data_IF_029473211878
#
_entry.id   IF_029473211878
#
_cell.length_a   1.000
_cell.length_b   1.000
_cell.length_c   1.000
_cell.angle_alpha   90.00
_cell.angle_beta   90.00
_cell.angle_gamma   90.00
#
_symmetry.space_group_name_H-M   'P 1'
#
loop_
_entity.id
_entity.type
_entity.pdbx_description
1 polymer ?
#
# COMPACT_ATOMS: atom_id res chain seq x y z
N UNK A 1 22.61 18.13 -9.56
CA UNK A 1 22.60 17.98 -8.15
C UNK A 1 22.01 16.38 -8.42
N UNK A 2 22.19 15.74 -6.74
CA UNK A 2 21.54 14.53 -6.81
C UNK A 2 20.63 14.42 -5.91
N UNK A 3 19.48 13.77 -5.74
CA UNK A 3 18.62 13.17 -5.12
C UNK A 3 18.66 11.83 -4.55
N UNK A 4 18.01 11.44 -3.29
CA UNK A 4 17.26 9.92 -2.96
C UNK A 4 16.12 9.40 -3.68
N UNK A 5 16.28 8.51 -4.64
CA UNK A 5 15.68 8.04 -5.13
C UNK A 5 14.35 6.65 -3.31
N UNK A 6 13.48 6.38 -3.61
CA UNK A 6 12.88 5.69 -2.99
C UNK A 6 13.22 4.32 -2.23
N UNK A 7 14.13 3.92 -3.29
CA UNK A 7 15.38 2.47 -3.22
C UNK A 7 16.05 3.36 -1.91
N UNK A 8 16.19 4.20 -1.58
CA UNK A 8 17.77 4.92 -1.26
C UNK A 8 18.75 4.96 -1.19
N UNK A 9 18.68 4.85 -3.11
CA UNK A 9 19.70 5.21 -3.49
C UNK A 9 20.20 6.39 -4.34
N UNK A 10 20.98 7.19 -4.30
CA UNK A 10 21.22 8.06 -5.13
C UNK A 10 21.25 8.38 -6.20
N UNK A 11 20.58 9.27 -7.13
CA UNK A 11 20.98 9.45 -8.65
C UNK A 11 21.08 10.91 -9.06
N UNK A 12 21.18 10.81 -10.11
CA UNK A 12 21.46 12.55 -10.87
C UNK A 12 20.06 13.16 -10.99
N UNK A 13 19.95 14.45 -10.35
CA UNK A 13 18.61 15.12 -10.74
C UNK A 13 18.13 15.15 -12.49
N UNK A 14 16.76 15.28 -12.80
CA UNK A 14 16.41 15.27 -13.57
C UNK A 14 15.39 15.87 -13.54
N UNK A 15 15.06 17.05 -14.16
CA UNK A 15 14.09 18.43 -14.54
C UNK A 15 13.15 18.15 -15.04
N UNK A 16 13.37 16.72 -16.31
CA UNK A 16 12.28 16.23 -17.44
C UNK A 16 11.32 15.74 -16.36
N UNK A 17 11.71 14.99 -15.61
CA UNK A 17 10.41 13.82 -14.91
C UNK A 17 9.84 14.47 -14.03
N UNK A 18 10.16 15.87 -13.67
CA UNK A 18 8.97 16.96 -12.70
C UNK A 18 8.22 17.69 -13.66
N UNK A 19 8.70 18.42 -14.98
CA UNK A 19 7.62 18.53 -16.35
C UNK A 19 7.05 17.47 -16.95
N UNK A 20 7.27 16.53 -16.89
CA UNK A 20 6.49 15.48 -17.71
C UNK A 20 5.56 15.02 -16.83
N UNK A 21 5.80 14.77 -15.33
CA UNK A 21 4.71 14.60 -14.04
C UNK A 21 3.80 16.04 -13.73
N UNK A 22 3.96 16.99 -14.09
CA UNK A 22 3.01 18.23 -13.93
C UNK A 22 2.00 18.22 -15.29
N UNK A 23 2.85 17.63 -16.89
CA UNK A 23 2.34 17.57 -17.80
C UNK A 23 1.16 16.50 -17.60
N UNK A 24 1.18 15.29 -16.96
CA UNK A 24 0.44 14.25 -16.70
C UNK A 24 -1.06 14.63 -16.00
N UNK A 25 -0.97 15.17 -14.70
CA UNK A 25 -1.81 16.06 -14.19
C UNK A 25 -2.33 17.04 -14.41
N UNK A 26 -1.54 17.87 -15.41
CA UNK A 26 -2.83 18.61 -16.27
C UNK A 26 -3.53 18.29 -17.50
N UNK A 27 -2.87 16.87 -17.98
CA UNK A 27 -3.88 17.06 -19.28
C UNK A 27 -5.35 15.68 -18.32
N UNK A 28 -5.42 15.84 -17.30
CA UNK A 28 -6.43 15.10 -16.70
C UNK A 28 -7.51 16.15 -15.97
N UNK A 29 -7.16 17.22 -16.45
CA UNK A 29 -8.34 18.37 -15.64
C UNK A 29 -8.69 19.16 -17.34
N UNK A 30 -9.68 19.60 -17.23
CA UNK A 30 -10.26 20.58 -18.28
C UNK A 30 -9.47 21.81 -18.40
N UNK A 31 -9.58 22.45 -19.93
CA UNK A 31 -8.28 23.06 -20.55
C UNK A 31 -8.47 24.51 -19.82
N UNK A 32 -9.36 25.00 -19.66
CA UNK A 32 -9.43 26.15 -18.42
C UNK A 32 -9.01 26.12 -17.65
N UNK A 33 -8.93 24.98 -17.13
CA UNK A 33 -7.90 24.94 -15.50
C UNK A 33 -6.76 24.45 -15.57
N UNK A 34 -5.77 24.30 -16.26
CA UNK A 34 -4.91 24.00 -17.07
C UNK A 34 -3.90 24.99 -16.81
N UNK A 35 -2.53 24.30 -16.20
CA UNK A 35 -1.42 25.01 -16.18
C UNK A 35 -0.86 25.26 -18.03
N UNK A 36 -1.21 26.57 -18.46
CA UNK A 36 0.15 26.98 -19.96
C UNK A 36 1.80 26.24 -19.80
N UNK A 37 1.80 26.27 -20.90
CA UNK A 37 3.24 25.44 -20.82
C UNK A 37 4.67 25.95 -20.12
N UNK A 38 4.11 27.17 -20.42
CA UNK A 38 5.32 28.03 -19.56
C UNK A 38 5.18 28.21 -18.03
N UNK A 39 4.15 28.20 -17.38
CA UNK A 39 3.91 27.51 -16.02
C UNK A 39 4.08 26.39 -15.59
N UNK A 40 4.08 25.56 -16.69
CA UNK A 40 4.86 24.61 -16.14
C UNK A 40 6.04 24.14 -16.03
N UNK A 41 6.84 24.77 -16.89
CA UNK A 41 8.36 24.69 -16.97
C UNK A 41 8.75 25.75 -15.89
N UNK A 42 8.02 26.94 -15.85
CA UNK A 42 8.38 27.45 -14.45
C UNK A 42 8.36 26.63 -13.05
N UNK A 43 7.03 26.47 -12.92
CA UNK A 43 7.19 25.69 -11.40
C UNK A 43 8.17 24.76 -11.62
N UNK A 44 8.45 23.76 -12.89
CA UNK A 44 9.68 22.81 -12.20
C UNK A 44 10.57 23.32 -11.93
N UNK A 45 11.38 24.65 -12.72
CA UNK A 45 12.52 25.35 -12.40
C UNK A 45 12.47 25.67 -11.18
N UNK A 46 11.25 26.59 -10.64
CA UNK A 46 11.40 26.68 -9.02
C UNK A 46 11.40 25.45 -8.02
N UNK A 47 11.01 24.35 -8.22
CA UNK A 47 11.29 22.93 -7.64
C UNK A 47 12.60 22.97 -8.02
N UNK A 48 13.28 22.69 -8.96
CA UNK A 48 15.02 22.39 -8.81
C UNK A 48 16.10 23.71 -8.01
N UNK A 49 15.24 24.97 -7.74
CA UNK A 49 16.27 25.97 -7.26
C UNK A 49 15.77 25.58 -5.82
N UNK A 50 14.68 25.76 -5.58
CA UNK A 50 14.18 24.65 -4.36
C UNK A 50 15.33 23.83 -3.35
N UNK A 51 15.26 22.53 -4.68
CA UNK A 51 15.91 21.37 -4.08
C UNK A 51 17.69 22.03 -4.02
N UNK A 52 17.96 22.64 -5.32
CA UNK A 52 19.52 23.46 -4.55
C UNK A 52 19.51 23.96 -3.14
N UNK A 53 18.85 25.04 -3.03
CA UNK A 53 18.90 26.09 -1.84
C UNK A 53 18.40 24.79 -0.47
N UNK A 54 17.84 23.91 -0.52
CA UNK A 54 17.50 22.66 0.45
C UNK A 54 18.78 22.54 1.51
N UNK A 55 20.11 22.48 1.92
CA UNK A 55 21.27 22.29 2.06
C UNK A 55 21.77 21.10 2.31
N UNK A 56 21.01 20.00 1.65
CA UNK A 56 20.76 18.44 1.62
C UNK A 56 20.38 17.19 0.46
N UNK A 57 20.43 16.59 0.36
CA UNK A 57 20.20 15.54 -0.40
C UNK A 57 18.87 15.42 -0.70
N UNK A 58 18.10 16.10 -1.52
CA UNK A 58 16.34 16.01 -1.14
C UNK A 58 15.98 14.65 -1.37
N UNK A 59 15.34 14.11 -1.16
CA UNK A 59 14.43 12.68 -1.79
C UNK A 59 13.63 13.15 -2.54
N UNK A 60 13.05 11.91 -3.10
CA UNK A 60 12.07 11.61 -4.01
C UNK A 60 10.14 12.38 -3.37
N UNK A 61 10.19 12.32 -2.37
CA UNK A 61 9.19 12.91 -1.60
C UNK A 61 9.31 14.29 -1.01
N UNK A 62 10.08 14.33 -0.76
CA UNK A 62 9.93 16.19 -1.01
C UNK A 62 10.20 16.73 -1.86
N UNK A 63 10.66 16.42 -2.69
CA UNK A 63 10.56 16.90 -4.32
C UNK A 63 9.18 16.78 -4.95
N UNK A 64 8.47 15.87 -4.83
CA UNK A 64 6.76 15.25 -4.97
C UNK A 64 6.09 17.01 -4.17
N UNK A 65 6.39 17.15 -2.56
CA UNK A 65 5.66 17.81 -2.17
C UNK A 65 5.89 19.52 -2.28
N UNK A 66 7.04 19.86 -2.82
CA UNK A 66 7.88 21.32 -3.96
C UNK A 66 6.91 21.23 -4.46
N UNK A 67 6.41 20.20 -5.79
CA UNK A 67 5.94 20.00 -6.90
C UNK A 67 4.32 20.57 -6.70
N UNK A 68 4.01 19.95 -5.72
CA UNK A 68 2.38 20.24 -4.97
C UNK A 68 2.10 21.89 -4.98
N UNK A 69 3.18 22.34 -3.95
CA UNK A 69 3.22 23.63 -3.01
C UNK A 69 3.35 24.68 -4.67
N UNK A 70 4.32 24.27 -5.22
CA UNK A 70 4.46 25.35 -6.76
C UNK A 70 2.69 25.23 -7.92
N UNK A 71 2.57 24.28 -8.03
CA UNK A 71 1.11 23.79 -8.66
C UNK A 71 -0.01 24.56 -7.92
N UNK A 72 0.04 24.65 -6.74
CA UNK A 72 -0.68 25.57 -5.66
C UNK A 72 -0.86 27.15 -5.52
N UNK A 73 0.79 27.54 -5.34
CA UNK A 73 1.10 28.69 -5.95
C UNK A 73 0.54 29.29 -6.98
N UNK A 74 0.33 28.56 -7.92
CA UNK A 74 -0.26 28.77 -9.17
C UNK A 74 -1.37 28.90 -9.55
N UNK A 75 -2.12 29.05 -8.25
CA UNK A 75 -3.72 28.81 -8.19
C UNK A 75 -4.59 27.66 -9.13
N UNK A 76 -3.61 26.91 -9.71
CA UNK A 76 -4.23 26.10 -10.27
C UNK A 76 -4.86 24.81 -9.42
N UNK A 77 -5.85 24.75 -8.84
CA UNK A 77 -6.11 23.93 -7.57
C UNK A 77 -6.12 22.45 -8.35
N UNK A 78 -7.53 22.43 -9.01
CA UNK A 78 -7.46 21.13 -10.06
C UNK A 78 -6.66 20.58 -10.39
N UNK A 79 -5.70 20.83 -10.85
CA UNK A 79 -4.19 20.06 -11.17
C UNK A 79 -3.75 19.39 -10.10
N UNK A 80 -3.41 20.44 -9.14
CA UNK A 80 -3.06 19.85 -7.94
C UNK A 80 -3.47 18.98 -6.97
N UNK A 81 -5.15 18.99 -7.11
CA UNK A 81 -5.64 17.84 -6.42
C UNK A 81 -5.68 16.58 -6.94
N UNK A 82 -5.58 16.57 -8.63
CA UNK A 82 -5.06 15.21 -9.68
C UNK A 82 -3.67 15.36 -9.34
N UNK A 83 -2.87 15.81 -9.19
CA UNK A 83 -1.68 15.30 -8.79
C UNK A 83 -1.58 14.35 -7.58
N UNK A 84 -2.05 15.03 -6.71
CA UNK A 84 -1.94 14.35 -4.87
C UNK A 84 -2.68 13.34 -5.18
N UNK A 85 -4.11 13.19 -5.77
CA UNK A 85 -4.67 12.09 -5.66
C UNK A 85 -4.42 10.36 -6.39
N UNK A 86 -3.38 11.26 -7.95
CA UNK A 86 -2.28 9.88 -8.49
C UNK A 86 -1.29 9.75 -7.98
N UNK A 87 -0.50 10.47 -6.94
CA UNK A 87 0.56 10.43 -6.30
C UNK A 87 0.01 9.45 -4.84
N UNK A 88 -0.75 9.86 -3.88
CA UNK A 88 -1.14 8.53 -3.01
C UNK A 88 -2.01 7.52 -3.86
N UNK A 89 -2.07 7.28 -4.82
CA UNK A 89 -2.99 6.10 -5.18
C UNK A 89 -1.95 5.32 -5.97
N UNK A 90 -0.71 6.10 -6.59
CA UNK A 90 0.34 5.31 -6.47
C UNK A 90 1.43 5.02 -5.41
N UNK A 91 0.96 5.75 -4.60
CA UNK A 91 1.50 4.81 -3.19
C UNK A 91 1.03 4.00 -2.45
N UNK A 92 -0.25 3.85 -2.48
CA UNK A 92 -0.88 2.67 -2.21
C UNK A 92 -0.59 1.43 -3.16
N UNK A 93 -0.60 1.56 -4.21
CA UNK A 93 -0.19 0.96 -5.34
C UNK A 93 1.33 0.28 -5.11
N UNK A 94 2.14 0.78 -4.78
CA UNK A 94 3.69 0.93 -3.53
C UNK A 94 3.51 0.30 -2.64
N UNK A 95 2.83 0.28 -1.77
CA UNK A 95 2.05 -0.10 -0.70
C UNK A 95 1.65 -1.57 -0.88
N UNK A 96 2.01 -2.13 -2.07
CA UNK A 96 1.77 -3.22 -2.68
C UNK A 96 1.98 -4.43 -1.32
N UNK A 97 1.03 -4.64 -0.69
CA UNK A 97 1.32 -5.90 0.69
C UNK A 97 2.12 -7.03 -0.33
N UNK A 98 3.10 -7.77 0.65
CA UNK A 98 3.28 -8.70 0.23
C UNK A 98 2.14 -9.99 0.54
N UNK A 99 1.12 -9.88 0.49
CA UNK A 99 -0.39 -10.20 0.78
C UNK A 99 -0.91 -10.36 -0.48
N UNK A 100 -0.69 -9.24 -1.68
CA UNK A 100 -1.39 -9.41 -2.98
C UNK A 100 -0.39 -10.07 -4.12
N UNK A 101 0.99 -10.66 -3.68
CA UNK A 101 1.81 -11.81 -4.28
C UNK A 101 1.56 -13.26 -3.58
N UNK A 102 1.43 -13.27 -2.28
CA UNK A 102 0.66 -14.18 -1.79
C UNK A 102 -0.78 -14.76 -2.06
N UNK A 103 -1.75 -13.63 -2.25
CA UNK A 103 -2.97 -14.79 -2.61
C UNK A 103 -3.17 -14.70 -4.11
N UNK A 104 -2.26 -14.10 -5.22
CA UNK A 104 -1.96 -14.46 -5.98
C UNK A 104 -1.24 -15.70 -6.13
N UNK A 105 -0.50 -15.83 -5.73
CA UNK A 105 0.62 -17.30 -5.40
C UNK A 105 -0.99 -18.23 -5.30
N UNK A 106 -1.45 -18.32 -4.65
CA UNK A 106 -2.58 -19.27 -3.76
C UNK A 106 -3.73 -19.38 -5.12
N UNK A 107 -3.99 -18.71 -5.63
CA UNK A 107 -4.99 -18.70 -6.91
C UNK A 107 -4.12 -19.35 -8.05
N UNK A 108 -2.66 -19.29 -8.58
CA UNK A 108 -2.16 -20.50 -9.08
C UNK A 108 -1.99 -21.44 -8.44
N UNK A 109 -2.19 -21.85 -7.24
CA UNK A 109 -1.68 -23.17 -6.65
C UNK A 109 -0.43 -23.57 -6.78
N UNK A 110 0.43 -22.04 -6.43
CA UNK A 110 1.73 -22.59 -6.15
C UNK A 110 2.71 -21.79 -4.89
N UNK A 111 1.84 -21.83 -3.91
CA UNK A 111 2.44 -21.74 -2.31
C UNK A 111 2.36 -23.17 -1.88
N UNK A 112 3.42 -23.79 -2.16
CA UNK A 112 3.51 -24.61 -0.68
C UNK A 112 3.35 -25.05 0.27
N UNK A 113 3.70 -23.32 1.27
CA UNK A 113 3.72 -23.54 2.40
C UNK A 113 2.29 -23.45 2.96
N UNK A 114 1.25 -22.83 2.16
CA UNK A 114 -0.58 -22.79 2.66
C UNK A 114 -0.78 -24.14 2.06
N UNK A 115 -0.50 -24.79 1.37
CA UNK A 115 -0.35 -26.37 0.87
C UNK A 115 -0.49 -27.04 2.20
N UNK A 116 0.90 -26.66 2.68
CA UNK A 116 0.97 -27.88 4.43
C UNK A 116 1.02 -26.96 5.42
N UNK A 117 -0.11 -25.84 5.71
CA UNK A 117 -0.51 -25.07 7.05
C UNK A 117 -1.77 -26.28 7.45
N UNK A 118 -2.32 -26.58 6.96
CA UNK A 118 -3.43 -27.43 7.58
C UNK A 118 -3.65 -28.88 7.12
N UNK A 119 -2.88 -29.88 7.75
CA UNK A 119 -3.72 -31.33 6.90
C UNK A 119 -4.79 -31.54 6.72
N UNK A 120 -5.94 -30.89 7.36
CA UNK A 120 -7.80 -30.86 7.04
C UNK A 120 -7.80 -30.34 6.03
N UNK A 121 -7.11 -29.52 5.06
CA UNK A 121 -7.54 -28.74 3.98
C UNK A 121 -6.86 -29.06 2.69
N UNK A 122 -7.75 -29.59 2.08
CA UNK A 122 -7.02 -29.93 0.27
C UNK A 122 -7.11 -28.99 -0.11
N UNK A 123 -6.16 -28.36 -0.55
CA UNK A 123 -5.42 -26.70 -1.30
C UNK A 123 -5.84 -26.65 -2.75
N UNK A 124 -6.28 -28.11 -3.30
CA UNK A 124 -6.49 -27.73 -5.14
C UNK A 124 -8.19 -27.83 -5.25
N UNK A 125 -9.10 -27.73 -3.92
CA UNK A 125 -10.73 -27.80 -3.77
C UNK A 125 -11.09 -26.16 -3.72
N UNK A 126 -12.12 -26.28 -5.06
CA UNK A 126 -11.90 -24.42 -5.24
C UNK A 126 -12.69 -23.78 -3.51
N UNK A 127 -13.92 -24.37 -3.22
CA UNK A 127 -13.91 -24.00 -1.89
C UNK A 127 -12.90 -23.55 -0.52
N UNK A 128 -12.32 -24.69 -0.95
CA UNK A 128 -11.23 -24.52 0.17
C UNK A 128 -9.87 -23.34 -0.43
N UNK A 129 -9.50 -23.20 -1.47
CA UNK A 129 -9.05 -22.10 -1.77
C UNK A 129 -9.67 -20.92 -1.99
N UNK A 130 -11.08 -20.46 -2.19
CA UNK A 130 -11.48 -19.44 -1.38
C UNK A 130 -11.51 -19.03 -0.46
N UNK A 131 -11.35 -20.04 0.55
CA UNK A 131 -11.35 -20.03 2.14
C UNK A 131 -9.84 -19.49 2.38
N UNK A 132 -8.93 -19.82 1.91
CA UNK A 132 -7.46 -19.48 1.86
C UNK A 132 -7.17 -18.11 1.52
N UNK A 133 -8.27 -17.79 0.25
CA UNK A 133 -7.69 -16.28 0.02
C UNK A 133 -7.93 -15.15 1.09
N UNK A 134 -9.18 -15.66 1.48
CA UNK A 134 -10.22 -14.83 2.69
C UNK A 134 -9.61 -14.42 4.02
N UNK A 135 -9.07 -15.94 4.37
CA UNK A 135 -7.70 -16.08 5.29
C UNK A 135 -6.44 -15.33 5.17
N UNK A 136 -5.91 -15.02 4.23
CA UNK A 136 -4.51 -14.79 3.65
C UNK A 136 -4.84 -13.49 3.58
N UNK A 137 -5.71 -12.46 3.39
CA UNK A 137 -6.89 -11.22 3.20
C UNK A 137 -6.93 -10.67 4.66
N UNK A 138 -7.55 -11.73 5.70
CA UNK A 138 -7.46 -11.32 7.24
C UNK A 138 -6.68 -11.08 8.26
N UNK A 139 -5.03 -12.47 7.96
CA UNK A 139 -4.10 -12.45 8.31
C UNK A 139 -3.18 -11.17 8.35
N UNK A 140 -3.42 -10.73 6.71
CA UNK A 140 -2.84 -9.51 6.28
C UNK A 140 -3.12 -8.33 7.47
N UNK A 141 -5.13 -8.27 7.38
CA UNK A 141 -5.25 -7.23 8.50
C UNK A 141 -4.89 -7.34 9.51
N UNK A 142 -5.21 -8.22 10.09
CA UNK A 142 -4.37 -8.49 11.91
C UNK A 142 -3.02 -8.55 11.73
N UNK A 143 -1.98 -8.57 11.28
CA UNK A 143 -1.01 -7.44 11.08
C UNK A 143 -0.61 -6.69 11.02
N UNK A 144 -1.34 -6.14 9.81
CA UNK A 144 -1.47 -4.40 9.80
C UNK A 144 -1.81 -3.55 10.50
N UNK A 145 -3.23 -4.04 11.06
CA UNK A 145 -4.11 -3.20 11.98
C UNK A 145 -4.44 -3.45 13.24
N UNK A 146 -4.69 -5.11 13.31
CA UNK A 146 -5.58 -5.58 14.22
C UNK A 146 -4.65 -6.15 15.86
N UNK A 147 -2.99 -5.79 15.59
CA UNK A 147 -2.17 -6.33 16.05
C UNK A 147 -1.10 -5.48 16.92
N UNK A 148 -0.51 -5.14 18.46
CA UNK A 148 0.88 -4.29 18.54
C UNK A 148 1.63 -4.73 17.57
N UNK A 149 2.21 -3.56 17.14
CA UNK A 149 3.55 -3.94 16.30
C UNK A 149 4.62 -5.33 17.50
N UNK A 150 4.49 -4.97 18.19
CA UNK A 150 5.90 -5.45 18.80
C UNK A 150 5.14 -7.38 18.65
N UNK A 151 4.25 -7.75 18.66
CA UNK A 151 3.36 -8.77 18.80
C UNK A 151 3.81 -9.61 17.76
N UNK A 152 3.18 -8.44 16.41
CA UNK A 152 3.97 -9.06 15.03
C UNK A 152 5.27 -9.43 14.94
N UNK A 153 6.53 -8.82 15.28
CA UNK A 153 7.74 -8.71 15.69
C UNK A 153 8.15 -10.09 16.01
N UNK A 154 7.65 -10.04 17.05
CA UNK A 154 7.91 -11.37 18.09
C UNK A 154 7.66 -12.40 17.21
N UNK A 155 6.23 -12.48 16.74
CA UNK A 155 5.83 -13.79 15.77
C UNK A 155 6.62 -13.99 14.76
N UNK A 156 7.20 -12.79 13.79
CA UNK A 156 8.08 -12.95 13.12
C UNK A 156 9.54 -13.18 12.88
N UNK A 157 9.87 -13.07 14.13
CA UNK A 157 11.27 -13.62 14.80
C UNK A 157 11.11 -14.73 14.67
N UNK A 158 10.28 -15.51 15.19
CA UNK A 158 9.58 -16.90 15.94
C UNK A 158 9.86 -16.77 17.51
N UNK A 159 10.02 -15.87 18.15
CA UNK A 159 9.78 -15.96 19.68
C UNK A 159 8.50 -16.18 20.16
N UNK A 160 7.39 -16.00 19.68
CA UNK A 160 5.81 -16.22 19.95
C UNK A 160 5.27 -16.98 18.51
N UNK A 161 4.30 -17.71 18.97
CA UNK A 161 3.26 -17.89 17.42
C UNK A 161 2.17 -17.46 17.62
N UNK A 162 1.35 -16.58 17.46
CA UNK A 162 0.37 -16.13 17.14
C UNK A 162 -0.98 -17.08 16.44
N UNK A 163 -1.73 -17.64 17.00
CA UNK A 163 -2.47 -19.10 17.24
C UNK A 163 -3.31 -18.22 16.02
N UNK A 164 -4.36 -18.53 14.63
CA UNK A 164 -5.39 -18.42 14.06
C UNK A 164 -5.00 -17.18 13.59
N UNK A 165 -4.74 -16.39 13.31
CA UNK A 165 -4.42 -14.64 12.93
C UNK A 165 -5.71 -14.60 11.59
N UNK A 166 -5.88 -15.70 10.57
CA UNK A 166 -6.53 -15.72 9.29
C UNK A 166 -8.16 -15.47 10.12
N UNK A 167 -8.14 -15.79 11.30
CA UNK A 167 -9.75 -15.80 11.90
C UNK A 167 -9.75 -14.81 13.25
N UNK A 168 -8.51 -14.11 13.75
CA UNK A 168 -8.85 -12.95 14.58
C UNK A 168 -9.54 -11.85 14.57
N UNK A 169 -9.74 -11.84 13.00
CA UNK A 169 -10.37 -10.06 12.76
C UNK A 169 -11.68 -10.65 13.48
N UNK A 170 -12.31 -11.99 12.76
CA UNK A 170 -13.86 -12.37 13.47
C UNK A 170 -14.56 -11.99 14.56
N UNK A 171 -13.38 -11.96 15.46
CA UNK A 171 -13.92 -11.90 17.57
C UNK A 171 -14.23 -13.54 17.27
N UNK A 172 -14.26 -14.69 16.98
CA UNK A 172 -14.53 -15.98 17.14
C UNK A 172 -13.94 -16.16 18.09
N UNK A 173 -14.12 -17.30 18.91
CA UNK A 173 -13.38 -18.56 19.88
C UNK A 173 -12.54 -19.44 18.62
N UNK A 174 -11.56 -19.84 19.24
CA UNK A 174 -10.69 -20.84 18.40
C UNK A 174 -11.59 -21.68 18.53
N UNK A 175 -11.70 -22.13 19.84
CA UNK A 175 -12.52 -23.83 20.31
C UNK A 175 -13.68 -23.66 21.40
N UNK A 176 -14.67 -23.86 21.21
CA UNK A 176 -15.85 -23.62 21.99
C UNK A 176 -16.29 -24.87 22.45
N UNK A 177 -16.27 -25.32 23.60
CA UNK A 177 -17.23 -26.51 24.14
C UNK A 177 -19.11 -26.57 24.13
N UNK A 178 -19.25 -27.29 23.10
CA UNK A 178 -20.97 -26.81 23.08
C UNK A 178 -21.71 -27.32 24.27
N UNK A 179 -22.62 -26.64 24.71
CA UNK A 179 -23.83 -27.19 25.76
C UNK A 179 -24.15 -28.24 24.94
N UNK A 180 -24.32 -29.31 25.12
CA UNK A 180 -24.94 -30.68 24.28
C UNK A 180 -25.82 -30.77 24.97
N UNK A 181 -26.16 -30.67 26.91
CA UNK A 181 -27.70 -31.10 27.59
C UNK A 181 -28.26 -29.85 26.61
N UNK A 182 -28.25 -28.42 26.77
CA UNK A 182 -29.64 -27.63 26.09
C UNK A 182 -29.65 -27.72 25.05
N UNK A 183 -28.77 -28.14 23.86
CA UNK A 183 -29.36 -28.52 22.56
C UNK A 183 -29.96 -29.56 22.86
N UNK A 184 -29.93 -30.71 23.05
CA UNK A 184 -30.69 -32.02 23.51
C UNK A 184 -31.65 -31.67 23.73
N UNK A 185 -32.18 -30.67 24.94
CA UNK A 185 -32.79 -30.29 25.37
C UNK A 185 -34.51 -29.59 24.81
N UNK A 186 -33.37 -28.06 24.47
CA UNK A 186 -34.24 -27.15 23.56
C UNK A 186 -34.02 -26.94 22.30
N UNK A 187 -33.54 -27.86 22.11
CA UNK A 187 -33.13 -27.16 20.23
C UNK A 187 -31.95 -26.87 19.71
N UNK A 188 -31.66 -26.03 18.38
CA UNK A 188 -31.18 -25.13 18.19
C UNK A 188 -31.93 -24.07 17.73
#
# INVERSE_FOLDING_TARGET
MKIIKRSGTEVAFDIDKIVNAIRAANLEVEEGSRLTDRQVIYAAQNVAEACEKAGHTVSVEEIQDLVEDEIMRLDCYEVARRYIIYRYVQSLKRQKNTTDDKILSLIECNNEEVKQENSNKNPTVNSVQRDYMAGEISKDLTQRVLLPQEIVDAHNEGLIHFHDSDYFAQHMHNCDLVNLEDMLQNGT
#
